data_IF_235251270220
#
_entry.id   IF_235251270220
#
_cell.length_a   1.000
_cell.length_b   1.000
_cell.length_c   1.000
_cell.angle_alpha   90.00
_cell.angle_beta   90.00
_cell.angle_gamma   90.00
#
_symmetry.space_group_name_H-M   'P 1'
#
loop_
_entity.id
_entity.type
_entity.pdbx_description
1 polymer ?
#
# COMPACT_ATOMS: atom_id res chain seq x y z
N UNK A 1 -5.29 9.21 4.34
CA UNK A 1 -5.04 9.82 5.41
C UNK A 1 -5.48 9.16 6.43
N UNK A 2 -4.99 9.38 7.47
CA UNK A 2 -5.58 8.50 9.08
C UNK A 2 -6.61 10.11 9.54
N UNK A 3 -7.37 9.91 9.89
CA UNK A 3 -8.33 10.95 10.96
C UNK A 3 -8.64 10.42 12.19
N UNK A 4 -8.83 10.84 13.37
CA UNK A 4 -9.50 10.29 14.43
C UNK A 4 -9.37 11.21 15.35
N UNK A 5 -10.35 11.20 16.55
CA UNK A 5 -11.12 12.02 17.36
C UNK A 5 -10.91 11.17 18.86
N UNK A 6 -10.33 9.82 18.82
CA UNK A 6 -9.86 9.13 19.91
C UNK A 6 -9.05 9.75 20.83
N UNK A 7 -8.38 9.50 22.12
CA UNK A 7 -7.34 9.91 22.89
C UNK A 7 -6.46 8.70 23.18
N UNK A 8 -6.70 7.52 22.30
CA UNK A 8 -5.82 6.58 22.46
C UNK A 8 -4.89 6.69 20.92
N UNK A 9 -3.47 6.34 20.96
CA UNK A 9 -2.78 6.33 20.04
C UNK A 9 -3.22 5.10 18.79
N UNK A 10 -3.51 5.59 17.96
CA UNK A 10 -3.70 5.29 16.38
C UNK A 10 -2.59 4.51 15.69
N UNK A 11 -2.37 3.52 15.63
CA UNK A 11 -1.33 2.60 14.91
C UNK A 11 -2.12 1.95 13.45
N UNK A 12 -0.32 2.02 12.56
CA UNK A 12 -0.75 0.87 11.64
C UNK A 12 0.06 -0.29 11.60
N UNK A 13 -0.44 -1.07 11.45
CA UNK A 13 0.65 -2.17 11.85
C UNK A 13 1.13 -2.73 10.66
N UNK A 14 2.43 -2.44 9.79
CA UNK A 14 3.24 -3.26 8.38
C UNK A 14 2.87 -4.71 8.76
N UNK A 15 3.67 -5.06 9.59
CA UNK A 15 4.00 -6.38 10.09
C UNK A 15 3.63 -6.98 11.22
N UNK A 16 3.42 -8.69 11.83
CA UNK A 16 3.75 -8.92 12.96
C UNK A 16 3.68 -10.25 12.68
N UNK A 17 5.00 -10.75 12.60
CA UNK A 17 5.51 -12.52 12.75
C UNK A 17 6.28 -12.69 13.95
N UNK A 18 6.66 -14.30 13.90
CA UNK A 18 7.77 -15.18 14.86
C UNK A 18 8.59 -14.41 13.86
N UNK A 19 9.32 -13.97 14.96
CA UNK A 19 11.30 -13.75 14.69
C UNK A 19 12.35 -15.17 14.52
N UNK A 20 12.18 -15.03 12.76
CA UNK A 20 13.14 -16.32 12.80
C UNK A 20 14.37 -15.91 12.35
N UNK A 21 15.10 -14.60 11.65
CA UNK A 21 16.35 -14.06 11.95
C UNK A 21 16.71 -13.13 12.49
N UNK A 22 17.46 -12.06 12.06
CA UNK A 22 17.91 -11.00 12.09
C UNK A 22 17.36 -10.13 11.88
N UNK A 23 16.97 -8.66 12.56
CA UNK A 23 16.54 -7.53 11.75
C UNK A 23 17.38 -6.99 11.53
N UNK A 24 17.50 -6.31 9.93
CA UNK A 24 18.43 -5.41 9.39
C UNK A 24 17.75 -3.91 9.47
N UNK A 25 18.70 -3.30 9.17
CA UNK A 25 17.91 -1.48 9.16
C UNK A 25 19.04 -1.07 8.32
N UNK A 26 18.56 0.07 7.45
CA UNK A 26 18.46 0.99 6.80
C UNK A 26 18.38 2.31 6.89
N UNK A 27 19.17 3.05 8.08
CA UNK A 27 18.64 4.26 9.04
C UNK A 27 19.67 5.26 8.39
N UNK A 28 19.40 6.71 7.92
CA UNK A 28 20.26 7.76 7.74
C UNK A 28 21.57 7.38 6.85
N UNK A 29 21.17 6.69 5.75
CA UNK A 29 22.11 5.81 5.12
C UNK A 29 23.23 4.98 5.55
N UNK A 30 23.34 4.69 7.25
CA UNK A 30 23.82 3.28 7.42
C UNK A 30 23.03 2.36 7.76
N UNK A 31 23.34 1.53 8.09
CA UNK A 31 23.14 -0.42 8.02
C UNK A 31 23.66 -0.90 8.69
N UNK A 32 22.50 -1.57 9.37
CA UNK A 32 22.92 -2.29 10.92
C UNK A 32 21.82 -3.11 11.46
N UNK A 33 22.85 -4.60 11.74
CA UNK A 33 21.92 -4.71 12.83
C UNK A 33 21.22 -4.60 13.72
N UNK A 34 19.47 -4.69 14.39
CA UNK A 34 19.36 -4.56 15.56
C UNK A 34 19.08 -6.02 16.64
N UNK A 35 19.90 -5.19 17.34
CA UNK A 35 19.80 -6.14 19.01
C UNK A 35 18.42 -5.87 19.09
N UNK A 36 18.02 -6.93 20.45
CA UNK A 36 16.93 -7.22 21.01
C UNK A 36 16.23 -6.14 21.54
N UNK A 37 15.59 -5.23 21.28
CA UNK A 37 14.69 -4.57 22.00
C UNK A 37 13.09 -3.64 21.46
N UNK A 38 12.45 -3.30 21.74
CA UNK A 38 11.83 -2.12 21.40
C UNK A 38 12.09 -0.52 21.09
N UNK A 39 12.21 -0.15 20.20
CA UNK A 39 12.11 1.40 19.85
C UNK A 39 11.69 1.92 18.54
N UNK A 40 11.57 3.03 18.67
CA UNK A 40 11.23 3.85 17.85
C UNK A 40 12.48 4.61 16.75
N UNK A 41 12.47 4.09 15.44
CA UNK A 41 13.45 5.10 14.29
C UNK A 41 13.04 5.81 13.60
N UNK A 42 14.15 6.79 13.55
CA UNK A 42 13.74 7.70 12.92
C UNK A 42 14.14 7.55 11.64
N UNK A 43 13.94 8.42 10.15
CA UNK A 43 14.31 8.04 9.08
C UNK A 43 15.04 6.97 8.66
N UNK A 44 14.16 5.87 8.62
CA UNK A 44 14.57 4.51 7.83
C UNK A 44 13.94 4.41 6.45
N UNK A 45 15.16 3.65 5.98
CA UNK A 45 14.97 3.97 4.36
C UNK A 45 14.19 2.51 4.37
N UNK A 46 15.16 1.21 4.91
CA UNK A 46 14.16 -0.18 4.86
C UNK A 46 14.46 -0.48 6.03
N UNK A 47 13.77 -1.35 6.23
CA UNK A 47 13.88 -2.43 7.03
C UNK A 47 14.22 -4.26 6.77
N UNK A 48 14.55 -5.15 6.46
CA UNK A 48 14.50 -6.44 6.50
C UNK A 48 14.72 -7.39 7.56
N UNK A 49 13.69 -8.28 7.47
CA UNK A 49 13.60 -9.35 8.56
C UNK A 49 13.04 -10.96 7.99
N UNK A 50 13.90 -11.90 8.15
CA UNK A 50 13.93 -13.55 7.63
C UNK A 50 14.11 -13.01 5.62
N UNK A 51 12.94 -13.26 4.79
CA UNK A 51 13.16 -13.34 3.37
C UNK A 51 12.19 -11.83 3.07
N UNK A 52 11.94 -11.16 3.51
CA UNK A 52 11.30 -9.86 3.36
C UNK A 52 11.82 -8.57 3.90
N UNK A 53 11.96 -8.04 3.01
CA UNK A 53 12.12 -6.10 3.06
C UNK A 53 10.80 -5.35 3.03
N UNK A 54 10.59 -4.18 3.60
CA UNK A 54 10.14 -3.17 3.72
C UNK A 54 10.62 -1.67 3.24
N UNK A 55 10.36 -1.44 2.64
CA UNK A 55 10.90 -0.09 2.05
C UNK A 55 10.20 1.28 1.93
N UNK A 56 10.20 2.30 2.92
CA UNK A 56 9.97 3.52 2.94
C UNK A 56 10.33 4.39 1.81
N UNK A 57 9.53 4.62 0.93
CA UNK A 57 10.61 5.17 -0.34
C UNK A 57 10.66 6.94 0.11
N UNK A 58 10.63 7.80 1.16
CA UNK A 58 10.17 9.10 1.72
C UNK A 58 11.47 9.21 3.15
N UNK A 59 11.43 7.71 3.07
CA UNK A 59 12.55 7.57 4.32
C UNK A 59 10.97 7.85 5.85
N UNK A 60 11.00 6.78 6.71
CA UNK A 60 9.51 7.10 7.91
C UNK A 60 10.18 7.04 9.49
N UNK A 61 9.67 7.83 10.15
CA UNK A 61 9.68 7.15 11.29
C UNK A 61 8.93 6.03 11.68
N UNK A 62 9.22 4.52 12.27
CA UNK A 62 8.40 3.98 12.77
C UNK A 62 8.98 3.35 14.14
N UNK A 63 8.11 2.36 14.46
CA UNK A 63 8.17 1.33 15.67
C UNK A 63 8.68 0.15 15.32
N UNK A 64 9.35 -0.12 15.54
CA UNK A 64 10.04 -1.78 15.61
C UNK A 64 9.89 -2.54 16.89
N UNK A 65 10.00 -3.32 17.12
CA UNK A 65 10.17 -4.72 18.38
C UNK A 65 10.30 -6.06 17.63
N UNK A 66 11.44 -6.60 18.75
CA UNK A 66 12.18 -7.84 18.06
C UNK A 66 12.54 -8.78 19.26
N UNK A 67 11.53 -8.54 20.41
CA UNK A 67 11.89 -8.91 21.62
C UNK A 67 10.84 -10.00 21.70
N UNK A 68 10.92 -11.33 22.99
CA UNK A 68 10.34 -11.76 23.55
C UNK A 68 8.77 -11.52 23.79
N UNK A 69 8.05 -12.04 23.56
CA UNK A 69 6.46 -11.62 23.92
C UNK A 69 5.99 -13.04 24.80
N UNK A 70 5.09 -12.65 25.74
CA UNK A 70 4.27 -13.55 26.65
C UNK A 70 3.20 -13.37 26.57
N UNK A 71 2.44 -14.95 26.72
CA UNK A 71 0.81 -14.68 26.80
C UNK A 71 0.27 -15.97 26.80
N UNK A 72 -0.98 -16.32 27.45
CA UNK A 72 -1.89 -17.32 27.39
C UNK A 72 -2.98 -17.41 26.57
N UNK A 73 -3.51 -18.31 26.03
CA UNK A 73 -4.66 -18.80 24.89
C UNK A 73 -5.76 -18.21 26.11
N UNK A 74 -5.97 -18.56 27.21
CA UNK A 74 -6.61 -18.35 28.36
C UNK A 74 -7.10 -17.34 28.71
N UNK A 75 -5.95 -15.98 28.16
CA UNK A 75 -6.48 -14.55 28.35
C UNK A 75 -7.11 -13.86 26.74
N UNK A 76 -7.92 -15.13 25.75
CA UNK A 76 -7.99 -14.13 24.79
C UNK A 76 -9.06 -15.19 24.05
N UNK A 77 -9.42 -16.32 24.98
CA UNK A 77 -10.85 -16.55 24.13
C UNK A 77 -11.20 -17.39 25.63
N UNK A 78 -12.37 -17.88 25.55
CA UNK A 78 -13.16 -18.37 26.95
C UNK A 78 -13.61 -19.76 26.47
N UNK A 79 -12.74 -20.70 25.29
CA UNK A 79 -12.84 -21.86 25.52
C UNK A 79 -12.81 -22.74 26.60
N UNK A 80 -13.44 -23.69 26.90
CA UNK A 80 -13.61 -24.99 27.68
C UNK A 80 -11.97 -25.34 27.86
N UNK A 81 -11.67 -25.97 28.75
CA UNK A 81 -9.93 -26.63 28.60
C UNK A 81 -9.03 -26.22 27.46
N UNK A 82 -8.48 -24.90 27.55
CA UNK A 82 -7.96 -24.15 27.39
C UNK A 82 -6.12 -23.95 28.33
N UNK A 83 -4.95 -24.60 27.59
CA UNK A 83 -4.05 -24.40 28.44
C UNK A 83 -3.82 -23.18 29.46
N UNK A 84 -3.72 -22.72 30.59
CA UNK A 84 -3.23 -21.43 30.81
C UNK A 84 -1.32 -21.59 31.19
N UNK A 85 -0.53 -22.40 30.16
CA UNK A 85 0.38 -22.09 30.19
C UNK A 85 1.00 -20.83 29.35
N UNK A 86 2.00 -20.52 29.84
CA UNK A 86 2.52 -19.68 29.40
C UNK A 86 3.56 -19.82 27.69
N UNK A 87 2.97 -19.28 27.11
CA UNK A 87 3.99 -19.25 25.67
C UNK A 87 4.82 -18.11 25.07
N UNK A 88 5.57 -18.34 25.26
CA UNK A 88 6.88 -17.28 24.83
C UNK A 88 7.64 -17.33 23.60
N UNK A 89 7.50 -16.43 22.97
CA UNK A 89 7.97 -16.44 21.44
C UNK A 89 8.83 -15.10 21.46
N UNK A 90 9.80 -15.07 20.24
CA UNK A 90 10.15 -13.73 19.82
C UNK A 90 9.47 -13.41 18.90
N UNK A 91 9.00 -12.20 18.74
CA UNK A 91 8.23 -11.97 17.81
C UNK A 91 8.49 -10.40 17.27
N UNK A 92 8.84 -10.65 15.62
CA UNK A 92 9.22 -9.53 15.03
C UNK A 92 7.72 -8.54 14.82
N UNK A 93 7.59 -7.17 15.09
CA UNK A 93 6.69 -6.12 14.81
C UNK A 93 7.11 -5.02 14.00
N UNK A 94 6.38 -4.56 13.77
CA UNK A 94 6.63 -3.07 12.49
C UNK A 94 5.62 -2.34 12.15
N UNK A 95 5.28 -1.29 12.66
CA UNK A 95 4.12 -0.32 12.78
C UNK A 95 4.83 1.38 12.50
N UNK A 96 3.67 1.85 12.35
CA UNK A 96 3.47 3.29 12.43
C UNK A 96 3.01 3.79 13.36
N UNK A 97 3.11 4.16 14.23
CA UNK A 97 2.51 5.12 15.25
C UNK A 97 1.70 6.52 14.93
N UNK A 98 0.93 6.69 14.70
CA UNK A 98 0.12 8.01 14.44
C UNK A 98 -0.37 9.19 15.28
N UNK A 99 -0.17 8.79 16.80
CA UNK A 99 -0.17 9.37 17.39
C UNK A 99 -2.12 9.45 18.28
N UNK A 100 -1.85 10.46 19.12
CA UNK A 100 -3.29 10.33 19.87
C UNK A 100 -4.31 11.62 18.56
N UNK A 101 -5.10 11.24 18.43
CA UNK A 101 -5.99 12.10 17.68
C UNK A 101 -5.51 12.77 16.27
N UNK A 102 -4.82 11.81 15.76
CA UNK A 102 -4.32 11.98 14.60
C UNK A 102 -5.21 12.74 13.35
N UNK A 103 -4.61 14.01 12.72
CA UNK A 103 -5.14 14.56 11.65
C UNK A 103 -4.46 14.68 10.53
N UNK A 104 -5.13 14.16 9.31
CA UNK A 104 -4.29 13.82 7.83
C UNK A 104 -2.66 12.98 8.09
N UNK A 105 -2.88 12.25 8.70
CA UNK A 105 -1.61 11.27 9.11
C UNK A 105 -1.62 10.38 7.81
N UNK A 106 -0.77 9.91 6.98
CA UNK A 106 -0.62 9.44 6.15
C UNK A 106 0.93 8.64 6.62
N UNK A 107 1.07 7.04 5.95
CA UNK A 107 1.78 5.92 5.50
C UNK A 107 1.99 5.59 4.28
N UNK A 108 3.35 4.92 3.80
CA UNK A 108 4.14 4.15 2.66
C UNK A 108 4.20 3.20 3.04
N UNK A 109 4.63 2.36 1.93
CA UNK A 109 5.68 1.43 2.32
C UNK A 109 5.50 0.49 0.92
N UNK A 110 6.51 -0.29 0.57
CA UNK A 110 6.87 -1.55 -0.64
C UNK A 110 7.29 -2.68 0.34
N UNK A 111 6.59 -3.84 -0.09
CA UNK A 111 6.71 -5.19 0.78
C UNK A 111 7.70 -5.47 -0.71
N UNK A 112 8.85 -5.85 -0.51
CA UNK A 112 9.81 -6.84 -1.24
C UNK A 112 9.51 -8.08 -0.77
N UNK A 113 9.13 -9.48 -1.20
CA UNK A 113 9.20 -10.63 -0.74
C UNK A 113 10.48 -11.77 -1.56
N UNK A 114 11.07 -12.43 -0.85
CA UNK A 114 11.91 -12.98 -0.78
C UNK A 114 13.48 -12.37 -1.60
N UNK A 115 13.97 -11.13 -0.66
CA UNK A 115 14.83 -10.61 -0.16
C UNK A 115 16.06 -10.39 0.26
N UNK A 116 16.98 -10.92 0.25
CA UNK A 116 18.40 -10.33 1.02
C UNK A 116 18.37 -9.00 1.82
N UNK A 117 19.05 -8.63 2.30
CA UNK A 117 19.22 -7.31 3.19
C UNK A 117 20.26 -6.65 2.16
N UNK A 118 21.32 -7.71 1.46
CA UNK A 118 22.04 -7.11 0.78
C UNK A 118 21.72 -6.56 -0.71
N UNK A 119 20.86 -7.23 -1.43
CA UNK A 119 19.71 -7.04 -2.38
C UNK A 119 18.72 -5.89 -1.88
N UNK A 120 17.98 -5.91 -0.84
CA UNK A 120 17.25 -4.80 -0.50
C UNK A 120 17.69 -3.96 -1.00
N UNK A 121 19.43 -3.43 -0.18
CA UNK A 121 20.30 -2.18 -0.43
C UNK A 121 20.47 -1.60 -1.84
N UNK A 122 20.67 -2.19 -2.50
CA UNK A 122 21.34 -2.43 -3.83
C UNK A 122 19.83 -1.92 -5.00
N UNK A 123 18.72 -2.82 -4.17
CA UNK A 123 17.17 -2.57 -4.86
C UNK A 123 16.34 -0.89 -4.25
N UNK A 124 17.05 -0.96 -3.27
CA UNK A 124 16.23 0.36 -2.87
C UNK A 124 16.33 1.83 -3.50
N UNK A 125 17.38 1.86 -3.71
CA UNK A 125 18.27 3.21 -4.77
C UNK A 125 16.95 2.78 -6.12
N UNK A 126 16.75 1.60 -6.53
CA UNK A 126 15.60 1.17 -7.49
C UNK A 126 14.57 1.08 -7.39
N UNK A 127 13.98 1.38 -6.06
CA UNK A 127 12.45 2.03 -5.97
C UNK A 127 12.10 3.30 -6.57
N UNK A 128 12.74 4.22 -7.12
CA UNK A 128 12.44 4.81 -8.51
C UNK A 128 11.78 4.59 -9.58
N UNK A 129 11.61 3.39 -9.51
CA UNK A 129 10.39 2.62 -9.95
C UNK A 129 8.56 2.41 -9.93
N UNK A 130 8.62 2.77 -8.67
CA UNK A 130 7.33 2.66 -8.13
C UNK A 130 7.29 4.44 -8.06
N UNK A 131 5.52 5.23 -7.99
CA UNK A 131 5.74 6.16 -7.96
C UNK A 131 4.56 6.52 -7.30
N UNK A 132 3.66 7.09 -6.37
CA UNK A 132 2.61 7.07 -6.08
C UNK A 132 1.65 9.03 -6.40
N UNK A 133 0.65 8.01 -6.94
CA UNK A 133 -0.07 9.21 -7.62
C UNK A 133 -0.91 10.33 -6.83
N UNK A 134 -1.56 9.21 -6.19
CA UNK A 134 -2.38 9.75 -5.10
C UNK A 134 -2.20 8.82 -3.98
N UNK A 135 -2.53 9.56 -2.53
CA UNK A 135 -2.67 9.01 -1.19
C UNK A 135 -3.53 9.78 -0.25
N UNK A 136 -4.89 9.74 -0.58
CA UNK A 136 -6.00 10.74 0.03
C UNK A 136 -6.81 9.72 0.64
N UNK A 137 -7.53 10.10 1.62
CA UNK A 137 -8.80 9.11 2.06
C UNK A 137 -9.49 8.82 1.13
N UNK A 138 -9.90 9.28 -0.45
CA UNK A 138 -10.66 9.49 -0.95
C UNK A 138 -10.54 8.66 -2.67
N UNK A 139 -9.17 8.52 -2.65
CA UNK A 139 -8.36 7.74 -4.25
C UNK A 139 -6.93 7.30 -3.85
N UNK A 140 -6.59 6.54 -4.22
CA UNK A 140 -4.95 5.89 -3.70
C UNK A 140 -4.41 5.63 -4.75
N UNK A 141 -3.58 5.65 -5.65
CA UNK A 141 -2.93 5.65 -7.24
C UNK A 141 -1.43 5.29 -7.07
N UNK A 142 -1.05 4.50 -7.41
CA UNK A 142 0.58 3.87 -7.87
C UNK A 142 0.81 3.46 -8.85
N UNK A 143 2.20 3.89 -9.63
CA UNK A 143 2.36 3.67 -10.81
C UNK A 143 3.77 2.96 -10.44
N UNK A 144 3.75 1.95 -11.43
CA UNK A 144 5.23 0.90 -11.73
C UNK A 144 5.87 1.70 -13.02
N UNK A 145 7.02 2.29 -13.18
CA UNK A 145 7.21 3.34 -13.93
C UNK A 145 8.03 1.69 -15.10
N UNK A 146 8.30 1.11 -14.51
CA UNK A 146 9.28 0.03 -15.45
C UNK A 146 8.15 -1.03 -16.42
N UNK A 147 6.85 -1.28 -15.48
CA UNK A 147 6.34 -2.40 -15.89
C UNK A 147 4.70 -1.79 -16.68
N UNK A 148 5.23 -0.29 -16.69
CA UNK A 148 3.93 0.52 -17.73
C UNK A 148 2.78 0.42 -16.85
N UNK A 149 2.45 0.35 -15.40
CA UNK A 149 1.28 0.06 -14.82
C UNK A 149 1.01 0.59 -13.50
N UNK A 150 -0.17 1.05 -13.55
CA UNK A 150 -0.56 1.67 -12.69
C UNK A 150 -1.89 1.21 -12.15
N UNK A 151 -2.38 1.43 -11.27
CA UNK A 151 -3.25 0.55 -10.30
C UNK A 151 -3.75 2.20 -9.17
N UNK A 152 -5.53 1.76 -9.25
CA UNK A 152 -5.72 3.35 -8.85
C UNK A 152 -7.22 2.48 -8.11
N UNK A 153 -6.90 2.84 -6.63
CA UNK A 153 -8.60 2.63 -5.32
C UNK A 153 -9.41 3.90 -5.66
N UNK A 154 -10.70 4.03 -6.14
CA UNK A 154 -11.31 5.04 -5.98
C UNK A 154 -11.93 4.71 -4.98
N UNK A 155 -12.24 5.40 -3.73
CA UNK A 155 -13.16 5.09 -2.76
C UNK A 155 -14.52 6.31 -2.59
N UNK A 156 -14.65 6.53 -3.81
CA UNK A 156 -15.29 7.79 -4.53
C UNK A 156 -14.89 8.28 -5.66
N UNK A 157 -15.80 8.92 -6.16
CA UNK A 157 -15.97 9.73 -7.58
C UNK A 157 -14.74 10.31 -7.32
N UNK A 158 -13.99 10.56 -8.16
CA UNK A 158 -12.25 11.53 -8.48
C UNK A 158 -11.46 11.39 -9.62
N UNK A 159 -10.52 12.31 -9.54
CA UNK A 159 -9.81 11.95 -10.63
C UNK A 159 -7.93 12.02 -10.53
N UNK A 160 -7.23 11.22 -11.04
CA UNK A 160 -6.16 11.68 -11.08
C UNK A 160 -5.51 11.64 -12.52
N UNK A 161 -4.27 12.60 -12.74
CA UNK A 161 -3.45 12.21 -13.27
C UNK A 161 -2.14 10.78 -13.24
N UNK A 162 -2.49 10.09 -14.37
CA UNK A 162 -1.52 8.86 -14.48
C UNK A 162 -0.44 8.97 -15.83
N UNK A 163 -0.10 10.11 -16.18
CA UNK A 163 0.89 10.44 -17.23
C UNK A 163 0.41 12.24 -17.26
N UNK A 164 1.89 12.56 -17.98
CA UNK A 164 1.62 13.95 -18.33
C UNK A 164 0.10 14.27 -18.89
N UNK A 165 -0.21 15.40 -19.24
CA UNK A 165 -1.22 15.36 -19.95
C UNK A 165 -2.45 14.19 -20.19
N UNK A 166 -2.31 13.36 -19.35
CA UNK A 166 -3.41 11.94 -19.31
C UNK A 166 -3.92 12.22 -17.90
N UNK A 167 -4.99 12.59 -17.48
CA UNK A 167 -5.62 12.17 -16.84
C UNK A 167 -7.50 11.19 -16.89
N UNK A 168 -7.33 9.94 -15.01
CA UNK A 168 -8.38 9.57 -15.07
C UNK A 168 -9.59 9.98 -14.35
N UNK A 169 -10.93 9.97 -14.57
CA UNK A 169 -11.72 9.90 -13.78
C UNK A 169 -12.49 8.87 -13.84
N UNK A 170 -13.19 9.03 -12.55
CA UNK A 170 -14.21 7.71 -12.28
C UNK A 170 -15.57 8.59 -11.30
N UNK A 171 -16.82 7.92 -12.22
CA UNK A 171 -18.05 9.20 -11.07
C UNK A 171 -18.14 7.94 -9.93
N UNK A 172 -17.89 7.21 -9.51
CA UNK A 172 -17.54 6.28 -8.27
C UNK A 172 -17.37 6.08 -7.65
N UNK A 173 -17.09 5.01 -6.78
CA UNK A 173 -16.32 4.36 -6.05
C UNK A 173 -16.07 2.51 -7.09
N UNK A 174 -14.23 2.40 -7.13
CA UNK A 174 -14.34 1.19 -8.13
C UNK A 174 -12.74 1.48 -7.85
N UNK A 175 -12.05 0.20 -8.54
CA UNK A 175 -10.99 -0.27 -8.93
C UNK A 175 -10.77 0.04 -10.29
N UNK A 176 -9.09 0.60 -10.65
CA UNK A 176 -8.97 0.83 -11.72
C UNK A 176 -7.53 0.07 -12.47
N UNK A 177 -7.05 -0.37 -13.24
CA UNK A 177 -5.47 -1.25 -13.67
C UNK A 177 -5.34 -0.57 -14.52
N UNK A 178 -4.62 -0.01 -15.15
CA UNK A 178 -4.31 0.89 -16.23
C UNK A 178 -2.91 0.12 -17.09
N UNK A 179 -2.58 -0.63 -18.05
CA UNK A 179 -1.59 -0.70 -18.66
C UNK A 179 -1.31 0.30 -19.56
N UNK A 180 -0.04 0.81 -19.46
CA UNK A 180 0.11 2.20 -20.60
C UNK A 180 1.91 2.00 -21.36
N UNK A 181 1.88 2.58 -22.62
CA UNK A 181 3.10 2.61 -23.46
C UNK A 181 3.29 3.81 -23.88
N UNK A 182 4.46 4.18 -22.53
CA UNK A 182 4.73 5.97 -22.49
C UNK A 182 3.40 6.58 -21.74
N UNK A 183 2.88 7.57 -22.49
CA UNK A 183 2.19 8.36 -22.04
C UNK A 183 0.52 7.67 -22.71
N UNK A 184 0.52 6.94 -23.35
CA UNK A 184 -0.65 6.23 -23.59
C UNK A 184 -1.63 5.04 -23.07
N UNK A 185 -2.51 4.94 -22.76
CA UNK A 185 -3.64 3.83 -21.87
C UNK A 185 -3.22 2.72 -23.28
N UNK A 186 -2.73 1.15 -22.94
CA UNK A 186 -2.93 0.20 -24.15
C UNK A 186 -4.12 -0.26 -23.57
N UNK A 187 -4.50 -0.98 -22.13
CA UNK A 187 -5.37 -1.39 -21.44
C UNK A 187 -5.72 -0.90 -20.40
N UNK A 188 -7.43 -0.94 -20.30
CA UNK A 188 -7.81 -0.51 -18.61
C UNK A 188 -8.72 -1.55 -18.51
N UNK A 189 -8.11 -1.79 -17.10
CA UNK A 189 -9.63 -3.40 -16.27
C UNK A 189 -9.94 -1.75 -15.33
N UNK A 190 -11.10 -2.78 -15.03
CA UNK A 190 -12.13 -1.81 -14.40
C UNK A 190 -12.98 -2.70 -12.88
N UNK A 191 -13.24 -2.40 -11.63
CA UNK A 191 -14.10 -3.19 -11.44
C UNK A 191 -14.65 -2.49 -10.31
N UNK A 192 -15.99 -2.83 -9.96
CA UNK A 192 -16.66 -2.92 -8.47
C UNK A 192 -16.13 -3.77 -7.51
N UNK A 193 -15.07 -4.05 -6.47
CA UNK A 193 -15.26 -4.65 -5.35
C UNK A 193 -16.47 -5.01 -4.56
N UNK A 194 -17.08 -3.70 -4.21
CA UNK A 194 -18.78 -3.71 -3.53
C UNK A 194 -19.32 -4.97 -4.31
N UNK A 195 -19.47 -4.40 -5.57
CA UNK A 195 -20.91 -5.67 -6.59
C UNK A 195 -22.15 -4.48 -6.20
N UNK A 196 -22.04 -3.72 -6.07
CA UNK A 196 -23.57 -2.50 -5.85
C UNK A 196 -24.10 -1.74 -6.82
N UNK A 197 -22.88 -1.50 -7.62
CA UNK A 197 -23.00 -0.63 -9.31
C UNK A 197 -23.35 -1.60 -10.34
N UNK A 198 -24.44 -0.46 -10.88
CA UNK A 198 -25.15 -1.06 -12.00
C UNK A 198 -24.25 -0.88 -13.20
N UNK A 199 -23.50 0.16 -13.14
CA UNK A 199 -22.53 1.20 -13.90
C UNK A 199 -21.47 1.98 -13.46
N UNK A 200 -20.70 1.79 -14.01
CA UNK A 200 -19.52 3.07 -13.73
C UNK A 200 -19.48 3.87 -14.81
N UNK A 201 -18.84 5.53 -14.85
CA UNK A 201 -18.80 6.05 -15.69
C UNK A 201 -17.07 6.56 -15.58
N UNK A 202 -16.08 5.87 -16.54
CA UNK A 202 -14.60 6.46 -16.79
C UNK A 202 -14.70 7.51 -17.75
N UNK A 203 -13.93 8.88 -17.20
CA UNK A 203 -13.24 9.88 -18.57
C UNK A 203 -12.06 9.31 -18.49
N UNK A 204 -11.41 9.39 -19.43
CA UNK A 204 -9.73 9.48 -19.51
C UNK A 204 -9.35 11.13 -20.71
N UNK A 205 -8.33 11.67 -20.73
CA UNK A 205 -8.35 13.15 -21.34
C UNK A 205 -7.66 12.16 -22.25
N UNK A 206 -7.55 12.47 -24.04
CA UNK A 206 -6.74 11.81 -24.86
C UNK A 206 -7.47 11.03 -26.06
N UNK A 207 -7.43 10.38 -26.97
CA UNK A 207 -8.02 9.69 -27.56
C UNK A 207 -7.46 8.11 -27.92
N UNK A 208 -8.71 8.05 -27.46
CA UNK A 208 -8.60 6.26 -27.45
C UNK A 208 -9.53 5.23 -28.25
N UNK A 209 -9.04 4.43 -28.96
CA UNK A 209 -9.95 3.17 -29.33
C UNK A 209 -10.12 2.18 -28.60
N UNK A 210 -11.40 1.62 -28.17
CA UNK A 210 -11.60 0.24 -27.56
C UNK A 210 -11.48 -0.94 -28.47
N UNK A 211 -10.92 -1.61 -28.10
CA UNK A 211 -10.94 -2.98 -28.75
C UNK A 211 -11.95 -4.08 -27.87
N UNK A 212 -13.30 -4.19 -28.13
CA UNK A 212 -13.95 -5.40 -27.34
C UNK A 212 -15.47 -5.09 -27.17
N UNK A 213 -16.22 -6.12 -27.03
CA UNK A 213 -17.71 -6.30 -27.04
C UNK A 213 -18.32 -5.44 -25.64
N UNK A 214 -17.16 -4.71 -25.12
CA UNK A 214 -17.88 -3.79 -24.03
C UNK A 214 -17.66 -2.23 -24.60
N UNK A 215 -18.53 -2.17 -24.80
CA UNK A 215 -19.51 -0.62 -24.94
C UNK A 215 -18.07 0.66 -24.78
N UNK A 216 -17.00 1.15 -25.60
CA UNK A 216 -16.50 2.00 -25.74
C UNK A 216 -17.15 2.92 -26.55
N UNK A 217 -17.86 4.17 -26.40
CA UNK A 217 -18.12 5.17 -27.90
C UNK A 217 -16.57 6.24 -28.04
N UNK A 218 -16.30 6.20 -28.93
CA UNK A 218 -15.23 7.27 -29.13
C UNK A 218 -15.64 8.90 -29.30
N UNK A 219 -15.63 9.85 -28.13
CA UNK A 219 -15.89 10.67 -28.13
C UNK A 219 -15.50 11.76 -28.80
N UNK A 220 -16.08 12.21 -30.04
CA UNK A 220 -15.35 13.69 -30.46
C UNK A 220 -15.05 14.77 -29.33
N UNK A 221 -13.61 14.88 -29.03
CA UNK A 221 -13.17 15.65 -28.51
C UNK A 221 -13.64 16.04 -27.44
N UNK A 222 -14.20 15.45 -26.04
CA UNK A 222 -14.84 15.70 -24.89
C UNK A 222 -16.40 15.50 -24.38
N UNK A 223 -15.96 13.61 -24.50
CA UNK A 223 -17.27 13.35 -24.47
C UNK A 223 -16.95 12.23 -23.22
N UNK A 224 -17.59 11.57 -21.99
CA UNK A 224 -17.62 10.30 -21.34
C UNK A 224 -18.14 9.10 -21.43
N UNK A 225 -17.08 8.37 -21.12
CA UNK A 225 -17.54 6.95 -21.95
C UNK A 225 -18.04 6.41 -20.74
N UNK A 226 -18.92 5.90 -20.58
CA UNK A 226 -19.24 4.92 -19.54
C UNK A 226 -19.16 3.48 -19.70
N UNK A 227 -18.67 2.59 -18.92
CA UNK A 227 -18.21 1.06 -19.20
C UNK A 227 -19.09 0.61 -17.93
N UNK A 228 -19.85 -0.74 -18.34
CA UNK A 228 -20.32 -1.79 -17.69
C UNK A 228 -19.85 -2.59 -17.15
N UNK A 229 -19.49 -2.63 -15.89
CA UNK A 229 -18.90 -3.96 -15.54
C UNK A 229 -19.74 -5.46 -16.18
N UNK A 230 -18.86 -6.47 -16.78
CA UNK A 230 -19.34 -7.57 -16.81
C UNK A 230 -19.67 -8.53 -15.91
N UNK A 231 -20.72 -9.14 -15.60
CA UNK A 231 -21.06 -10.06 -14.02
C UNK A 231 -19.79 -11.45 -14.54
#
# INVERSE_FOLDING_TARGET
>A
DINSNQKLSVATTVNQVLLRSEVTVSQNGEIATLPERNRELEKVNWVHQDKIGYIFPDSATVNLSNQIQKGRWSDITDEKNISDEIVSEKVFMLWFNHGERPQNASYQYIVVPNVTAVELNETSDSNRDIEILANTTELQSVKHLKHELCQIAFYKAGEVEIAKDTNMRMDSQGMAMISMRGNKIEKLSVSDPSRKLSRITITVSGIYHSEGDDFFTIPNEHQNDTFIPSH
#
